data_IF_642035424172
#
_entry.id   IF_642035424172
#
_cell.length_a   1.000
_cell.length_b   1.000
_cell.length_c   1.000
_cell.angle_alpha   90.00
_cell.angle_beta   90.00
_cell.angle_gamma   90.00
#
_symmetry.space_group_name_H-M   'P 1'
#
loop_
_entity.id
_entity.type
_entity.pdbx_description
1 polymer ?
#
# COMPACT_ATOMS: atom_id res chain seq x y z
N UNK A 1 -11.43 -18.91 34.50
CA UNK A 1 -10.09 -19.56 33.33
C UNK A 1 -10.50 -19.25 31.99
N UNK A 2 -9.32 -18.01 32.01
CA UNK A 2 -8.97 -17.42 31.05
C UNK A 2 -8.89 -18.38 29.45
N UNK A 3 -9.94 -18.22 28.24
CA UNK A 3 -10.61 -18.85 27.06
C UNK A 3 -9.18 -18.59 26.17
N UNK A 4 -8.64 -19.65 25.94
CA UNK A 4 -7.23 -19.62 25.24
C UNK A 4 -7.63 -19.54 23.96
N UNK A 5 -7.80 -18.38 23.02
CA UNK A 5 -7.66 -18.70 21.35
C UNK A 5 -7.62 -19.17 20.58
N UNK A 6 -8.33 -19.93 19.98
CA UNK A 6 -7.39 -21.46 18.84
C UNK A 6 -6.89 -20.77 17.22
N UNK A 7 -5.92 -20.54 16.89
CA UNK A 7 -5.43 -20.11 15.59
C UNK A 7 -6.18 -20.31 14.57
N UNK A 8 -7.59 -21.25 14.43
CA UNK A 8 -8.58 -21.10 13.80
C UNK A 8 -9.52 -20.33 13.54
N UNK A 9 -9.80 -19.73 15.53
CA UNK A 9 -10.66 -18.68 15.64
C UNK A 9 -10.01 -17.22 15.44
N UNK A 10 -8.90 -17.37 15.35
CA UNK A 10 -8.08 -15.80 15.39
C UNK A 10 -7.99 -15.19 14.09
N UNK A 11 -7.75 -16.23 12.93
CA UNK A 11 -7.34 -16.56 11.67
C UNK A 11 -9.41 -16.23 10.96
N UNK A 12 -9.99 -16.64 11.76
CA UNK A 12 -11.41 -16.53 10.81
C UNK A 12 -11.96 -14.92 9.95
N UNK A 13 -12.28 -15.25 9.18
CA UNK A 13 -12.59 -14.38 8.27
C UNK A 13 -11.62 -13.36 7.57
N UNK A 14 -9.93 -14.30 7.54
CA UNK A 14 -8.94 -13.37 6.84
C UNK A 14 -8.55 -13.59 5.58
N UNK A 15 -9.59 -14.50 4.76
CA UNK A 15 -9.81 -14.72 3.70
C UNK A 15 -10.75 -13.98 2.80
N UNK A 16 -11.46 -13.35 3.35
CA UNK A 16 -11.73 -11.69 2.40
C UNK A 16 -10.90 -10.90 1.72
N UNK A 17 -9.84 -10.84 2.46
CA UNK A 17 -8.69 -9.84 2.25
C UNK A 17 -8.37 -10.46 0.69
N UNK A 18 -8.37 -11.85 0.27
CA UNK A 18 -7.58 -12.01 -0.92
C UNK A 18 -8.96 -11.12 -2.40
N UNK A 19 -10.45 -10.52 -1.80
CA UNK A 19 -10.74 -10.50 -2.66
C UNK A 19 -10.33 -9.15 -3.40
N UNK A 20 -9.39 -7.68 -2.92
CA UNK A 20 -8.77 -6.78 -3.37
C UNK A 20 -7.65 -7.10 -4.39
N UNK A 21 -7.19 -8.14 -4.36
CA UNK A 21 -5.75 -8.82 -5.25
C UNK A 21 -7.14 -8.80 -6.70
N UNK A 22 -8.02 -9.62 -6.30
CA UNK A 22 -8.62 -10.38 -7.42
C UNK A 22 -9.15 -9.35 -8.24
N UNK A 23 -9.57 -8.31 -7.57
CA UNK A 23 -10.06 -6.48 -7.74
C UNK A 23 -9.10 -6.51 -8.85
N UNK A 24 -8.37 -6.28 -8.32
CA UNK A 24 -6.99 -5.58 -9.23
C UNK A 24 -6.87 -6.13 -10.45
N UNK A 25 -6.46 -7.89 -10.50
CA UNK A 25 -6.31 -8.66 -11.66
C UNK A 25 -7.89 -8.26 -12.65
N UNK A 26 -9.13 -8.53 -11.95
CA UNK A 26 -10.13 -7.89 -12.94
C UNK A 26 -10.37 -6.62 -13.28
N UNK A 27 -9.76 -5.73 -12.69
CA UNK A 27 -9.50 -4.26 -13.23
C UNK A 27 -8.66 -4.46 -14.73
N UNK A 28 -7.55 -4.70 -14.54
CA UNK A 28 -5.95 -5.13 -15.37
C UNK A 28 -7.19 -5.83 -16.44
N UNK A 29 -7.43 -7.12 -16.53
CA UNK A 29 -8.40 -7.80 -17.48
C UNK A 29 -9.28 -7.14 -18.25
N UNK A 30 -10.58 -6.62 -17.26
CA UNK A 30 -11.37 -5.82 -18.22
C UNK A 30 -10.70 -4.58 -19.15
N UNK A 31 -9.72 -3.46 -18.16
CA UNK A 31 -8.99 -2.83 -19.51
C UNK A 31 -7.98 -3.77 -20.72
N UNK A 32 -7.73 -4.99 -20.41
CA UNK A 32 -6.82 -5.64 -21.51
C UNK A 32 -7.78 -5.79 -22.51
N UNK A 33 -9.30 -6.30 -21.92
CA UNK A 33 -10.56 -7.12 -22.82
C UNK A 33 -10.80 -5.54 -23.63
N UNK A 34 -11.18 -4.29 -22.76
CA UNK A 34 -11.30 -3.03 -23.74
C UNK A 34 -9.85 -2.73 -25.24
N UNK A 35 -8.94 -2.73 -24.62
CA UNK A 35 -7.77 -2.62 -25.35
C UNK A 35 -8.01 -3.51 -26.72
N UNK A 36 -8.81 -4.68 -26.29
CA UNK A 36 -8.82 -5.88 -27.82
C UNK A 36 -9.73 -5.24 -28.79
N UNK A 37 -10.58 -4.74 -28.07
CA UNK A 37 -11.09 -3.84 -29.40
C UNK A 37 -11.08 -2.89 -29.41
N UNK A 38 -10.23 -2.12 -29.29
CA UNK A 38 -8.99 -1.25 -29.89
C UNK A 38 -7.92 -1.40 -30.81
N UNK A 39 -7.59 -2.71 -30.80
CA UNK A 39 -5.79 -3.24 -31.02
C UNK A 39 -5.82 -3.23 -32.68
N UNK A 40 -7.56 -3.56 -33.23
CA UNK A 40 -7.40 -3.56 -34.70
C UNK A 40 -6.96 -2.37 -35.56
N UNK A 41 -7.70 -1.26 -34.97
CA UNK A 41 -7.96 0.28 -34.97
C UNK A 41 -6.36 1.15 -34.65
N UNK A 42 -5.41 0.32 -34.24
CA UNK A 42 -4.25 1.22 -33.83
C UNK A 42 -3.07 1.33 -35.10
N UNK A 43 -2.36 2.02 -35.14
CA UNK A 43 -1.47 2.58 -35.68
C UNK A 43 -0.10 1.29 -35.80
N UNK A 44 0.54 1.02 -36.87
CA UNK A 44 1.32 0.10 -37.11
C UNK A 44 2.50 0.51 -36.45
N UNK A 45 2.53 2.08 -36.02
CA UNK A 45 3.67 2.47 -35.28
C UNK A 45 3.37 2.81 -33.34
N UNK A 46 3.56 2.02 -32.77
CA UNK A 46 2.51 2.87 -31.14
C UNK A 46 3.59 2.96 -30.68
N UNK A 47 3.20 4.45 -29.16
CA UNK A 47 4.39 4.61 -28.22
C UNK A 47 4.30 3.84 -27.15
N UNK A 48 5.33 3.24 -26.95
CA UNK A 48 5.60 2.39 -25.61
C UNK A 48 6.27 3.35 -24.44
N UNK A 49 6.89 4.53 -24.55
CA UNK A 49 7.20 5.47 -23.55
C UNK A 49 6.83 7.08 -23.65
N UNK A 50 6.16 7.55 -22.50
CA UNK A 50 6.37 9.12 -22.77
C UNK A 50 7.12 9.82 -21.52
N UNK A 51 7.78 10.67 -22.16
CA UNK A 51 8.99 11.42 -21.44
C UNK A 51 8.19 12.83 -20.28
N UNK A 52 8.80 13.25 -19.35
CA UNK A 52 8.12 13.75 -18.34
C UNK A 52 7.40 15.22 -18.84
N UNK A 53 7.63 15.50 -20.04
CA UNK A 53 6.53 16.35 -21.01
C UNK A 53 5.13 15.66 -21.51
N UNK A 54 4.83 14.48 -20.80
CA UNK A 54 3.47 13.74 -21.33
C UNK A 54 3.41 13.35 -22.86
N UNK A 55 4.64 13.86 -23.63
CA UNK A 55 4.66 13.15 -25.13
C UNK A 55 5.71 12.36 -24.98
N UNK A 56 4.87 11.02 -25.76
CA UNK A 56 5.81 9.87 -26.36
C UNK A 56 7.52 10.13 -27.21
N UNK A 57 8.43 9.45 -26.62
CA UNK A 57 9.53 9.69 -26.93
C UNK A 57 10.40 8.43 -27.08
N UNK A 58 9.58 6.52 -26.89
CA UNK A 58 9.86 5.93 -27.41
C UNK A 58 8.12 5.06 -28.16
N UNK A 59 8.76 4.36 -29.06
CA UNK A 59 7.75 3.70 -29.70
C UNK A 59 8.33 2.23 -30.59
N UNK A 60 7.28 1.34 -30.84
CA UNK A 60 7.61 0.05 -30.85
C UNK A 60 7.11 0.01 -32.51
N UNK A 61 6.76 -1.37 -32.81
CA UNK A 61 6.27 -1.85 -33.74
C UNK A 61 4.48 -2.54 -33.30
N UNK A 62 3.77 -2.35 -33.53
CA UNK A 62 2.02 -2.89 -33.34
C UNK A 62 2.35 -4.44 -33.10
N UNK A 63 2.11 -4.76 -31.82
CA UNK A 63 2.64 -6.33 -30.93
C UNK A 63 1.55 -5.86 -30.32
N UNK A 64 1.06 -7.27 -29.63
CA UNK A 64 0.38 -7.36 -28.17
C UNK A 64 1.12 -7.04 -27.03
N UNK A 65 2.20 -7.70 -27.20
CA UNK A 65 3.69 -7.41 -25.93
C UNK A 65 3.46 -5.68 -26.51
N UNK A 66 3.66 -4.60 -27.39
CA UNK A 66 4.19 -3.43 -27.29
C UNK A 66 2.60 -2.87 -26.47
N UNK A 67 1.47 -3.33 -26.75
CA UNK A 67 -0.01 -2.77 -26.64
C UNK A 67 -0.22 -2.66 -25.32
N UNK A 68 -0.25 -4.22 -24.81
CA UNK A 68 -0.50 -5.17 -23.75
C UNK A 68 0.52 -5.16 -22.10
N UNK A 69 1.78 -5.08 -22.75
CA UNK A 69 3.03 -5.24 -21.79
C UNK A 69 2.47 -4.68 -20.62
N UNK A 70 2.49 -3.34 -20.35
CA UNK A 70 1.87 -2.54 -19.31
C UNK A 70 1.24 -2.96 -18.18
N UNK A 71 0.45 -3.91 -18.69
CA UNK A 71 -1.19 -4.41 -18.13
C UNK A 71 -0.72 -6.38 -17.17
N UNK A 72 0.25 -6.71 -18.22
CA UNK A 72 1.03 -7.42 -17.62
C UNK A 72 2.55 -7.53 -16.95
N UNK A 73 2.94 -6.27 -16.55
CA UNK A 73 3.36 -6.45 -15.77
C UNK A 73 2.95 -5.76 -14.27
N UNK A 74 1.73 -4.84 -14.65
CA UNK A 74 1.03 -4.63 -13.89
C UNK A 74 0.28 -6.29 -12.89
N UNK A 75 0.02 -6.87 -13.88
CA UNK A 75 -0.51 -8.28 -13.37
C UNK A 75 0.55 -8.67 -12.66
N UNK A 76 1.92 -9.04 -13.15
CA UNK A 76 2.67 -9.78 -12.37
C UNK A 76 3.32 -9.13 -11.65
N UNK A 77 3.51 -7.59 -11.03
CA UNK A 77 3.44 -6.79 -9.67
C UNK A 77 2.29 -7.36 -8.88
N UNK A 78 1.00 -7.60 -9.26
CA UNK A 78 0.01 -7.99 -7.97
C UNK A 78 0.40 -9.33 -7.64
N UNK A 79 0.20 -10.67 -8.33
CA UNK A 79 0.90 -11.41 -8.30
C UNK A 79 2.26 -11.95 -6.98
N UNK A 80 2.82 -10.86 -7.54
CA UNK A 80 4.20 -10.31 -6.35
C UNK A 80 3.35 -10.21 -5.17
N UNK A 81 2.82 -9.21 -5.08
CA UNK A 81 2.33 -8.51 -3.62
C UNK A 81 1.34 -9.70 -3.07
N UNK A 82 0.48 -10.29 -3.80
CA UNK A 82 -0.16 -11.33 -3.53
C UNK A 82 0.77 -12.94 -2.44
N UNK A 83 1.48 -12.82 -3.13
CA UNK A 83 3.01 -14.04 -3.20
C UNK A 83 3.52 -13.48 -1.38
N UNK A 84 3.84 -12.05 -1.43
CA UNK A 84 4.31 -11.13 -0.27
C UNK A 84 3.39 -11.74 0.77
N UNK A 85 2.38 -11.09 0.27
CA UNK A 85 0.90 -11.53 1.66
C UNK A 85 0.72 -13.05 2.07
N UNK A 86 0.84 -13.23 1.12
CA UNK A 86 0.60 -15.15 1.75
C UNK A 86 1.69 -15.77 2.53
N UNK A 87 2.82 -15.07 2.21
CA UNK A 87 3.86 -15.67 3.60
C UNK A 87 4.19 -14.71 4.47
N UNK A 88 3.71 -13.44 4.60
CA UNK A 88 3.55 -12.63 5.65
C UNK A 88 3.05 -13.30 7.21
N UNK A 89 2.22 -14.42 7.46
CA UNK A 89 2.05 -15.18 8.63
C UNK A 89 3.03 -15.81 9.11
N UNK A 90 3.70 -16.76 8.33
CA UNK A 90 4.89 -17.13 8.39
C UNK A 90 6.11 -16.42 8.44
N UNK A 91 6.24 -15.30 7.86
CA UNK A 91 7.28 -14.77 8.23
C UNK A 91 7.42 -13.52 9.65
N UNK A 92 6.42 -13.40 10.14
CA UNK A 92 5.90 -13.27 11.55
C UNK A 92 5.58 -14.29 12.55
N UNK A 93 6.51 -15.14 12.90
CA UNK A 93 6.04 -16.27 13.70
C UNK A 93 5.54 -15.66 15.43
N UNK A 94 4.70 -16.40 15.47
CA UNK A 94 4.44 -15.90 17.10
C UNK A 94 5.51 -15.86 18.08
N UNK A 95 6.11 -15.19 19.38
CA UNK A 95 6.53 -15.78 20.23
C UNK A 95 6.61 -16.87 21.19
N UNK A 96 6.75 -17.49 21.59
CA UNK A 96 6.84 -18.63 22.72
C UNK A 96 5.98 -17.61 23.62
N UNK A 97 5.07 -18.25 24.05
CA UNK A 97 4.57 -17.78 25.51
C UNK A 97 3.77 -15.99 25.54
N UNK A 98 3.64 -16.33 24.03
CA UNK A 98 3.24 -14.60 23.58
C UNK A 98 1.61 -14.80 24.93
N UNK A 99 1.11 -13.37 25.13
CA UNK A 99 0.08 -13.77 26.09
C UNK A 99 -1.36 -13.12 24.97
N UNK A 100 -2.40 -13.78 25.25
CA UNK A 100 -3.42 -13.47 23.89
C UNK A 100 -3.96 -11.94 23.42
N UNK A 101 -3.65 -11.11 24.49
CA UNK A 101 -3.17 -9.48 23.59
C UNK A 101 -2.59 -9.90 22.38
N UNK A 102 -1.26 -10.39 22.52
CA UNK A 102 0.09 -9.85 22.16
C UNK A 102 -0.57 -10.54 20.33
N UNK A 103 -1.03 -12.31 20.55
CA UNK A 103 -1.66 -12.98 19.43
C UNK A 103 -2.42 -12.20 18.71
N UNK A 104 -3.66 -11.40 19.26
CA UNK A 104 -4.47 -10.39 18.67
C UNK A 104 -3.86 -9.61 17.82
N UNK A 105 -2.64 -8.86 18.68
CA UNK A 105 -2.85 -7.57 17.71
C UNK A 105 -1.49 -8.05 16.73
N UNK A 106 -0.92 -9.36 17.00
CA UNK A 106 -0.34 -9.80 15.83
C UNK A 106 -1.11 -10.15 14.52
N UNK A 107 -2.29 -10.69 15.08
CA UNK A 107 -2.96 -11.32 13.40
C UNK A 107 -3.56 -9.90 13.23
N UNK A 108 -3.41 -8.80 14.23
CA UNK A 108 -4.51 -7.53 13.15
C UNK A 108 -3.42 -6.78 12.65
N UNK A 109 -2.01 -7.12 12.71
CA UNK A 109 -1.02 -6.39 11.99
C UNK A 109 -0.99 -7.08 10.48
N UNK A 110 -0.82 -8.98 10.80
CA UNK A 110 -0.70 -9.54 9.51
C UNK A 110 -1.96 -8.99 8.89
N UNK A 111 -3.92 -9.16 9.14
CA UNK A 111 -4.58 -8.40 8.37
C UNK A 111 -3.85 -7.03 7.82
N UNK A 112 -3.47 -6.21 8.44
CA UNK A 112 -3.23 -4.69 8.57
C UNK A 112 -2.47 -4.75 6.79
N UNK A 113 -1.20 -5.79 6.75
CA UNK A 113 -0.32 -6.01 5.81
C UNK A 113 -1.16 -6.17 4.51
N UNK A 114 -1.69 -7.52 5.07
CA UNK A 114 -2.42 -8.29 3.54
C UNK A 114 -3.08 -7.22 3.10
N UNK A 115 -3.97 -6.45 3.95
CA UNK A 115 -4.80 -5.36 3.23
C UNK A 115 -4.14 -4.23 2.53
N UNK A 116 -3.08 -4.27 3.38
CA UNK A 116 -2.17 -2.55 2.94
C UNK A 116 -1.62 -3.23 1.04
N UNK A 117 -1.52 -4.28 1.17
CA UNK A 117 -0.46 -4.94 -0.26
C UNK A 117 -2.20 -5.12 -1.11
N UNK A 118 -2.85 -5.43 -0.24
CA UNK A 118 -3.86 -5.31 -1.40
C UNK A 118 -4.91 -4.63 -1.97
N UNK A 119 -4.98 -3.41 -0.99
CA UNK A 119 -5.57 -2.22 -2.07
C UNK A 119 -4.37 -1.37 -2.60
N UNK A 120 -3.06 -1.64 -2.40
CA UNK A 120 -2.18 -0.84 -2.90
C UNK A 120 -2.43 -1.83 -4.62
N UNK A 121 -2.45 -3.27 -4.60
CA UNK A 121 -2.71 -3.98 -5.91
C UNK A 121 -4.14 -3.19 -6.34
N UNK A 122 -5.13 -2.85 -5.87
CA UNK A 122 -6.43 -1.74 -6.97
C UNK A 122 -5.53 -0.67 -7.32
N UNK A 123 -4.64 0.09 -6.41
CA UNK A 123 -4.42 1.39 -6.74
C UNK A 123 -3.30 1.30 -8.00
N UNK A 124 -2.49 0.59 -8.21
CA UNK A 124 -1.38 0.18 -9.13
C UNK A 124 -1.97 0.16 -10.26
N UNK A 125 -3.23 -1.38 -10.20
CA UNK A 125 -3.93 -1.66 -11.40
C UNK A 125 -4.35 -0.53 -11.98
N UNK A 126 -5.02 0.62 -11.28
CA UNK A 126 -5.59 1.84 -11.91
C UNK A 126 -4.92 2.46 -12.38
N UNK A 127 -3.73 2.66 -12.07
CA UNK A 127 -2.63 3.53 -12.75
C UNK A 127 -2.14 2.79 -13.34
N UNK A 128 -1.97 1.70 -14.21
CA UNK A 128 -1.56 0.79 -15.17
C UNK A 128 -2.45 0.89 -16.30
N UNK A 129 -4.27 1.13 -15.72
CA UNK A 129 -5.27 0.87 -16.67
C UNK A 129 -5.07 2.32 -16.80
N UNK A 130 -4.83 3.08 -16.48
CA UNK A 130 -5.34 4.49 -17.13
C UNK A 130 -4.07 5.43 -17.67
N UNK A 131 -3.03 4.54 -17.63
CA UNK A 131 -1.82 4.92 -18.62
C UNK A 131 -2.08 4.46 -19.86
N UNK A 132 -2.59 2.75 -19.63
CA UNK A 132 -2.72 2.23 -20.78
C UNK A 132 -3.66 2.85 -21.74
N UNK A 133 -4.89 3.79 -20.82
CA UNK A 133 -6.25 3.64 -21.58
C UNK A 133 -5.80 5.12 -22.35
N UNK A 134 -5.12 5.95 -21.61
CA UNK A 134 -4.31 6.79 -22.43
C UNK A 134 -3.60 6.87 -23.27
N UNK A 135 -2.40 6.03 -23.63
CA UNK A 135 -1.95 5.48 -24.65
C UNK A 135 -2.14 5.05 -25.63
N UNK A 136 -3.42 4.54 -25.39
CA UNK A 136 -4.12 4.13 -26.64
C UNK A 136 -5.42 5.04 -27.34
N UNK A 137 -5.74 6.11 -26.16
CA UNK A 137 -6.92 6.74 -26.55
C UNK A 137 -6.51 8.57 -27.33
N UNK A 138 -5.04 8.49 -26.68
CA UNK A 138 -4.69 10.25 -26.78
C UNK A 138 -3.03 9.63 -26.92
N UNK A 139 -2.28 8.89 -27.39
CA UNK A 139 -1.19 8.99 -27.70
C UNK A 139 -0.17 10.06 -27.83
N UNK A 140 -0.43 10.92 -27.97
CA UNK A 140 0.11 12.35 -27.97
C UNK A 140 0.46 12.98 -27.17
N UNK A 141 -0.19 12.88 -25.81
CA UNK A 141 -0.31 13.48 -24.09
C UNK A 141 -1.04 12.40 -23.96
N UNK A 142 0.21 11.56 -22.41
CA UNK A 142 0.09 11.62 -21.29
C UNK A 142 -0.09 12.38 -20.38
N UNK A 143 -1.30 12.33 -19.43
CA UNK A 143 -1.35 13.79 -17.94
C UNK A 143 -0.32 12.95 -17.52
N UNK A 144 0.85 14.50 -16.74
CA UNK A 144 1.75 13.87 -15.65
C UNK A 144 0.87 13.91 -14.58
N UNK A 145 -0.37 13.64 -13.98
CA UNK A 145 -0.97 14.01 -12.82
C UNK A 145 -0.45 12.64 -11.73
N UNK A 146 -0.61 11.34 -12.71
CA UNK A 146 0.37 10.57 -12.07
C UNK A 146 1.59 10.48 -10.96
N UNK A 147 2.18 11.66 -11.61
CA UNK A 147 3.32 11.94 -10.54
C UNK A 147 3.25 12.53 -9.35
N UNK A 148 2.31 13.51 -9.65
CA UNK A 148 1.92 14.20 -8.54
C UNK A 148 1.32 13.20 -7.95
N UNK A 149 0.18 12.60 -7.86
CA UNK A 149 -0.64 12.00 -7.08
C UNK A 149 -0.59 10.16 -7.23
N UNK A 150 0.84 9.90 -7.38
CA UNK A 150 1.25 8.24 -7.15
C UNK A 150 1.24 7.99 -5.63
N UNK A 151 2.61 9.02 -5.02
CA UNK A 151 2.73 8.92 -3.53
C UNK A 151 1.30 9.06 -2.81
N UNK A 152 0.23 9.83 -3.20
CA UNK A 152 -1.19 9.91 -2.36
C UNK A 152 -1.81 8.70 -2.45
N UNK A 153 -2.05 8.10 -4.03
CA UNK A 153 -2.70 6.75 -4.36
C UNK A 153 -2.46 5.63 -3.57
N UNK A 154 -1.47 5.89 -3.76
CA UNK A 154 -0.34 4.68 -2.37
C UNK A 154 -0.41 4.14 -1.13
N UNK A 155 0.14 5.67 -0.31
CA UNK A 155 0.09 6.13 0.96
C UNK A 155 -1.10 5.76 1.84
N UNK A 156 -2.42 6.19 0.98
CA UNK A 156 -3.44 6.92 1.91
C UNK A 156 -4.11 5.67 2.26
N UNK A 157 -4.46 4.48 0.81
CA UNK A 157 -5.09 3.37 1.14
C UNK A 157 -4.42 2.56 2.09
N UNK A 158 -2.61 2.63 1.77
CA UNK A 158 -2.03 1.73 2.70
C UNK A 158 -2.05 1.82 4.43
N UNK A 159 -2.08 3.36 4.47
CA UNK A 159 -2.47 3.70 6.09
C UNK A 159 -3.87 3.23 6.37
N UNK A 160 -4.68 3.73 5.73
CA UNK A 160 -6.14 3.18 6.10
C UNK A 160 -6.20 1.74 6.46
N UNK A 161 -5.39 0.92 5.57
CA UNK A 161 -5.87 -0.61 5.84
C UNK A 161 -5.14 -0.98 6.75
N UNK A 162 -3.86 -0.74 7.10
CA UNK A 162 -2.95 -0.73 8.46
C UNK A 162 -3.98 -0.25 9.88
N UNK A 163 -4.48 0.72 9.32
CA UNK A 163 -5.30 1.50 10.68
C UNK A 163 -6.39 0.33 11.17
N UNK A 164 -7.17 0.07 9.67
CA UNK A 164 -8.14 -1.04 9.49
C UNK A 164 -7.97 -2.44 10.15
N UNK A 165 -6.36 -2.81 10.48
CA UNK A 165 -5.84 -4.26 10.88
C UNK A 165 -5.54 -3.78 12.06
N UNK A 166 -5.50 -2.87 12.42
CA UNK A 166 -5.35 -2.41 14.07
C UNK A 166 -6.42 -2.41 14.60
N UNK A 167 -7.70 -1.36 14.19
CA UNK A 167 -8.88 -1.55 14.75
C UNK A 167 -9.66 -2.87 15.05
N UNK A 168 -9.28 -4.16 13.89
CA UNK A 168 -10.14 -5.18 13.92
C UNK A 168 -9.26 -5.82 15.47
N UNK A 169 -7.90 -5.46 15.43
CA UNK A 169 -7.61 -5.72 16.94
C UNK A 169 -7.91 -5.90 18.24
N UNK A 170 -8.04 -4.62 18.05
CA UNK A 170 -8.81 -3.76 19.29
C UNK A 170 -10.59 -3.90 19.38
N UNK A 171 -10.74 -4.13 18.62
CA UNK A 171 -12.13 -4.71 18.77
C UNK A 171 -12.33 -6.23 18.85
N UNK A 172 -11.25 -7.06 18.41
CA UNK A 172 -11.62 -8.20 18.86
C UNK A 172 -10.87 -8.38 20.44
N UNK A 173 -10.04 -8.11 20.97
CA UNK A 173 -9.65 -7.83 22.55
C UNK A 173 -10.93 -7.29 23.11
N UNK A 174 -11.60 -6.51 22.85
CA UNK A 174 -12.64 -5.94 23.83
C UNK A 174 -14.17 -7.33 23.58
N UNK A 175 -14.27 -7.93 22.04
CA UNK A 175 -15.45 -8.94 22.38
C UNK A 175 -14.85 -10.49 23.00
N UNK A 176 -13.57 -10.60 23.53
CA UNK A 176 -12.74 -11.56 23.44
C UNK A 176 -12.80 -12.03 25.62
N UNK A 177 -12.93 -10.26 25.91
CA UNK A 177 -12.80 -9.90 27.58
C UNK A 177 -11.31 -9.98 27.52
N UNK A 178 -10.56 -9.94 26.84
CA UNK A 178 -8.77 -10.12 27.16
C UNK A 178 -8.52 -8.19 27.49
N UNK A 179 -7.63 -8.66 28.84
CA UNK A 179 -7.85 -7.78 29.34
C UNK A 179 -6.05 -7.77 29.38
N UNK A 180 -5.65 -6.93 28.62
CA UNK A 180 -3.88 -6.65 28.87
C UNK A 180 -3.03 -6.03 30.10
N UNK A 181 -1.97 -6.77 30.13
CA UNK A 181 -1.51 -6.10 31.94
C UNK A 181 -0.89 -5.51 31.93
N UNK A 182 -0.61 -4.82 32.63
CA UNK A 182 0.04 -3.29 33.32
C UNK A 182 1.06 -2.62 32.49
N UNK A 183 1.76 -3.46 31.65
CA UNK A 183 2.88 -2.92 30.74
C UNK A 183 2.51 -2.87 29.47
N UNK A 184 2.08 -4.17 29.22
CA UNK A 184 1.01 -3.68 27.78
C UNK A 184 -0.07 -3.09 27.37
N UNK A 185 -0.69 -2.52 28.83
CA UNK A 185 -2.01 -1.50 28.65
C UNK A 185 -0.51 -0.12 28.50
N UNK A 186 0.24 0.37 29.68
CA UNK A 186 1.44 1.25 29.13
C UNK A 186 2.12 1.46 28.19
N UNK A 187 2.71 0.28 27.32
CA UNK A 187 2.87 0.47 26.21
C UNK A 187 1.90 1.13 24.83
N UNK A 188 1.00 0.85 24.86
CA UNK A 188 -0.34 1.17 24.44
C UNK A 188 -0.64 2.25 24.52
N UNK A 189 -0.52 2.71 25.69
CA UNK A 189 -0.65 4.68 25.85
C UNK A 189 -0.11 5.45 25.02
N UNK A 190 1.16 4.68 24.53
CA UNK A 190 2.55 5.62 23.64
C UNK A 190 1.92 5.33 21.98
N UNK A 191 0.98 4.79 21.71
CA UNK A 191 0.75 5.03 20.49
C UNK A 191 -0.67 5.23 19.81
N UNK A 192 -0.52 5.90 18.67
CA UNK A 192 -2.08 6.94 18.04
C UNK A 192 -2.35 6.30 16.89
N UNK A 193 -3.28 7.26 16.15
CA UNK A 193 -3.77 6.77 15.54
C UNK A 193 -3.91 5.60 15.06
N UNK A 194 -4.33 4.66 15.82
CA UNK A 194 -4.72 3.06 15.57
C UNK A 194 -3.35 2.85 16.04
N UNK A 195 -2.59 3.03 16.63
CA UNK A 195 -1.05 1.84 16.53
C UNK A 195 -0.02 2.56 15.30
N UNK A 196 -0.02 3.53 14.56
CA UNK A 196 0.70 3.72 13.12
C UNK A 196 1.95 4.52 13.85
N UNK A 197 1.17 5.38 14.63
CA UNK A 197 2.54 6.58 15.08
C UNK A 197 2.87 6.14 16.95
N UNK A 198 4.29 6.17 17.07
CA UNK A 198 4.77 6.09 18.69
C UNK A 198 4.80 7.97 18.92
N UNK A 199 4.03 8.19 20.20
CA UNK A 199 4.03 9.60 20.76
C UNK A 199 4.29 9.73 22.32
N UNK A 200 5.90 9.75 22.54
CA UNK A 200 6.46 10.21 23.53
C UNK A 200 7.38 11.67 23.66
N UNK A 201 6.82 11.63 24.78
CA UNK A 201 7.44 13.58 24.24
C UNK A 201 9.09 13.74 25.45
N UNK A 202 8.89 12.75 26.68
CA UNK A 202 10.16 12.30 27.07
C UNK A 202 11.37 11.55 26.78
N UNK A 203 11.11 10.68 25.42
CA UNK A 203 11.43 9.79 24.74
C UNK A 203 12.73 10.75 24.19
N UNK A 204 13.87 11.05 23.85
CA UNK A 204 14.60 11.60 23.19
C UNK A 204 14.74 10.36 21.68
N UNK A 205 14.46 9.79 21.35
CA UNK A 205 14.65 8.74 19.97
C UNK A 205 13.88 9.47 19.18
N UNK A 206 14.19 9.50 17.71
CA UNK A 206 13.67 10.33 16.70
C UNK A 206 12.71 9.04 16.17
N UNK A 207 14.01 7.90 16.15
CA UNK A 207 13.12 6.12 15.45
C UNK A 207 13.14 5.16 16.72
N UNK A 208 11.86 4.93 16.74
CA UNK A 208 11.97 3.58 18.09
C UNK A 208 11.52 2.38 17.52
N UNK A 209 12.14 1.58 18.15
CA UNK A 209 11.48 0.15 17.41
C UNK A 209 9.68 -0.18 17.21
N UNK A 210 9.40 -0.29 16.28
CA UNK A 210 7.63 -1.24 16.28
C UNK A 210 7.57 -1.62 17.43
N UNK A 211 6.28 -1.47 18.73
CA UNK A 211 5.91 -2.80 19.53
C UNK A 211 5.67 -3.59 19.12
N UNK A 212 6.19 -4.75 20.07
CA UNK A 212 5.88 -5.84 19.70
C UNK A 212 4.38 -6.62 19.23
N UNK A 213 4.35 -7.61 18.51
CA UNK A 213 3.03 -7.90 17.93
C UNK A 213 2.16 -6.80 16.63
N UNK A 214 3.11 -5.96 16.50
CA UNK A 214 2.40 -5.35 15.17
C UNK A 214 3.77 -4.83 14.24
N UNK A 215 5.10 -6.13 14.20
CA UNK A 215 6.02 -6.10 13.21
C UNK A 215 7.03 -5.92 13.56
N UNK A 216 7.94 -5.69 12.74
CA UNK A 216 9.65 -5.36 12.97
C UNK A 216 9.78 -4.26 11.98
N UNK A 217 10.60 -3.64 12.99
CA UNK A 217 11.55 -2.33 12.41
C UNK A 217 11.25 -1.26 13.08
N UNK A 218 11.32 0.03 12.65
CA UNK A 218 11.16 1.39 13.18
C UNK A 218 10.43 2.22 12.90
N UNK A 219 9.87 2.69 13.74
CA UNK A 219 8.74 3.70 13.94
C UNK A 219 8.95 5.52 14.27
N UNK A 220 8.78 6.56 13.50
CA UNK A 220 9.21 8.15 13.97
C UNK A 220 8.26 8.15 15.27
N UNK A 221 9.06 8.80 16.48
CA UNK A 221 8.40 9.18 17.59
C UNK A 221 7.94 10.96 17.35
N UNK A 222 6.47 10.56 17.00
CA UNK A 222 5.99 12.34 16.81
C UNK A 222 5.31 12.84 18.04
N UNK A 223 6.19 12.82 19.50
CA UNK A 223 6.48 13.26 20.38
C UNK A 223 7.29 13.90 20.75
N UNK A 224 8.48 13.52 19.78
CA UNK A 224 9.72 14.20 19.90
C UNK A 224 9.78 15.55 18.68
N UNK A 225 9.73 16.63 18.71
CA UNK A 225 10.10 17.96 18.08
C UNK A 225 11.16 17.20 16.87
N UNK A 226 11.89 16.51 16.76
CA UNK A 226 12.61 16.27 15.73
C UNK A 226 12.01 15.29 14.92
N UNK A 227 11.19 14.29 15.45
CA UNK A 227 10.38 13.39 14.65
C UNK A 227 9.50 14.17 13.96
N UNK A 228 8.60 15.25 14.62
CA UNK A 228 7.70 15.63 14.00
C UNK A 228 8.39 16.14 12.71
N UNK A 229 9.27 16.81 12.79
CA UNK A 229 10.42 17.72 11.74
C UNK A 229 10.40 16.78 10.46
N UNK A 230 11.13 14.90 10.92
CA UNK A 230 11.53 14.18 10.15
C UNK A 230 10.00 13.92 8.85
N UNK A 231 9.12 13.80 9.49
CA UNK A 231 7.90 13.60 8.91
C UNK A 231 7.46 14.45 7.73
N UNK A 232 7.24 16.26 8.49
CA UNK A 232 7.57 17.43 7.34
C UNK A 232 7.79 17.41 6.30
N UNK A 233 9.62 16.62 6.81
CA UNK A 233 10.10 16.81 5.38
C UNK A 233 10.03 15.57 4.80
N UNK A 234 9.50 14.64 4.68
CA UNK A 234 9.20 13.09 4.54
C UNK A 234 7.81 13.44 3.61
N UNK A 235 7.33 14.49 4.32
CA UNK A 235 5.97 14.89 3.42
C UNK A 235 6.43 15.66 2.06
N UNK A 236 7.25 16.84 2.39
CA UNK A 236 7.62 17.54 1.62
C UNK A 236 8.35 16.87 0.39
N UNK A 237 9.65 16.34 0.88
CA UNK A 237 10.16 15.42 -0.89
C UNK A 237 9.26 14.88 -1.35
N UNK A 238 8.60 14.00 -1.05
CA UNK A 238 7.63 12.56 -1.29
C UNK A 238 6.52 13.38 -2.34
N UNK A 239 5.95 14.69 -1.57
CA UNK A 239 4.63 15.36 -2.66
C UNK A 239 5.49 16.54 -3.36
N UNK A 240 6.41 17.31 -2.68
CA UNK A 240 6.70 18.47 -3.55
C UNK A 240 7.62 18.23 -4.53
N UNK A 241 8.12 17.37 -4.56
CA UNK A 241 9.11 16.58 -5.61
C UNK A 241 8.30 16.65 -7.06
N UNK A 242 7.95 15.65 -6.73
CA UNK A 242 6.80 15.37 -8.08
C UNK A 242 6.25 17.01 -8.32
N UNK A 243 5.63 17.31 -7.95
CA UNK A 243 5.03 18.41 -7.69
C UNK A 243 6.15 19.43 -8.14
N UNK A 244 7.25 19.87 -7.94
CA UNK A 244 8.21 20.50 -8.56
C UNK A 244 8.33 19.83 -9.86
N UNK A 245 8.43 18.55 -10.34
CA UNK A 245 9.03 18.68 -11.22
C UNK A 245 7.77 18.91 -12.44
N UNK A 246 6.75 18.43 -11.63
CA UNK A 246 5.59 18.41 -12.57
C UNK A 246 4.73 20.12 -13.19
N UNK A 247 5.35 20.62 -12.33
CA UNK A 247 5.55 22.56 -12.54
C UNK A 247 6.43 22.97 -13.36
N UNK A 248 7.60 22.59 -12.62
CA UNK A 248 8.79 22.85 -14.01
C UNK A 248 8.98 22.65 -15.19
N UNK A 249 8.20 21.65 -15.61
CA UNK A 249 7.50 20.67 -17.05
C UNK A 249 6.64 21.65 -17.78
N UNK A 250 5.81 22.34 -16.50
CA UNK A 250 4.57 22.99 -17.45
C UNK A 250 5.55 24.21 -17.95
N UNK A 251 6.36 24.80 -16.97
CA UNK A 251 6.83 26.18 -17.48
C UNK A 251 8.12 25.98 -18.63
N UNK A 252 8.65 24.74 -18.68
CA UNK A 252 9.79 24.71 -19.89
C UNK A 252 8.51 24.72 -21.16
N UNK A 253 7.61 24.97 -21.22
CA UNK A 253 6.77 24.11 -22.36
C UNK A 253 5.91 25.97 -22.72
N UNK A 254 6.19 26.84 -22.26
CA UNK A 254 5.42 28.08 -22.33
C UNK A 254 6.75 28.82 -22.72
#
# INVERSE_FOLDING_TARGET
MGMTITDKELTRGRGGIWLTYLVGLLLLLATQLYGLSLYAGLPETVPTHWGPSGAPDAFADKSPGAVFGMLWIGAGVIVVLAFIAAVVPAMSPARTRASEYRRVRREGMIRGTMNALGVASIALAAVFSSLALQGWLRPEHVGGWFAVFLAPILLVPIGWAMWRGSRWGQRRVVELGIHPDEDEAAEERRWVAGGLFYNDPVDPQILVPKREGTGTGLTINIGNPKGKWAIVIFLLVILGLPIAMSLGIAAGTA
#
